data_IF_482766588171
#
_entry.id   IF_482766588171
#
_cell.length_a   1.000
_cell.length_b   1.000
_cell.length_c   1.000
_cell.angle_alpha   90.00
_cell.angle_beta   90.00
_cell.angle_gamma   90.00
#
_symmetry.space_group_name_H-M   'P 1'
#
loop_
_entity.id
_entity.type
_entity.pdbx_description
1 polymer ?
#
# COMPACT_ATOMS: atom_id res chain seq x y z
N UNK A 1 -19.71 -30.25 -7.10
CA UNK A 1 -19.39 -30.66 -5.60
C UNK A 1 -18.56 -31.56 -6.08
N UNK A 2 -17.13 -30.91 -5.74
CA UNK A 2 -15.82 -32.18 -5.50
C UNK A 2 -15.80 -33.08 -4.04
N UNK A 3 -15.65 -33.76 -3.75
CA UNK A 3 -15.97 -35.14 -2.49
C UNK A 3 -14.75 -34.76 -2.47
N UNK A 4 -13.73 -34.51 -1.04
CA UNK A 4 -12.53 -35.06 -0.96
C UNK A 4 -13.15 -35.96 0.41
N UNK A 5 -12.16 -36.90 -0.84
CA UNK A 5 -12.04 -38.53 -0.08
C UNK A 5 -10.30 -38.58 0.25
N UNK A 6 -9.89 -38.77 1.27
CA UNK A 6 -9.24 -39.07 2.23
C UNK A 6 -8.87 -39.43 3.82
N UNK A 7 -8.90 -40.47 3.89
CA UNK A 7 -9.28 -41.15 5.38
C UNK A 7 -7.58 -41.03 6.28
N UNK A 8 -8.06 -40.43 7.32
CA UNK A 8 -7.41 -40.56 8.90
C UNK A 8 -8.48 -40.72 9.37
N UNK A 9 -8.31 -41.77 10.48
CA UNK A 9 -8.84 -42.02 11.46
C UNK A 9 -8.55 -41.37 12.79
N UNK A 10 -8.26 -40.88 14.02
CA UNK A 10 -8.44 -40.97 15.37
C UNK A 10 -9.45 -40.00 15.80
N UNK A 11 -9.46 -41.05 17.30
CA UNK A 11 -10.59 -40.91 18.71
C UNK A 11 -10.60 -39.43 18.92
N UNK A 12 -12.34 -39.98 18.46
CA UNK A 12 -13.14 -38.98 19.60
C UNK A 12 -13.29 -37.83 20.24
N UNK A 13 -12.11 -36.92 20.11
CA UNK A 13 -12.11 -35.38 20.86
C UNK A 13 -11.76 -34.57 19.82
N UNK A 14 -10.59 -34.48 19.10
CA UNK A 14 -10.06 -33.43 18.03
C UNK A 14 -11.01 -32.74 16.95
N UNK A 15 -11.93 -33.64 16.00
CA UNK A 15 -12.53 -33.63 14.82
C UNK A 15 -13.22 -32.58 15.16
N UNK A 16 -13.44 -32.01 16.00
CA UNK A 16 -14.71 -30.79 15.78
C UNK A 16 -14.60 -29.48 15.50
N UNK A 17 -12.88 -29.06 15.44
CA UNK A 17 -12.70 -27.75 15.15
C UNK A 17 -12.85 -27.29 13.73
N UNK A 18 -11.98 -28.33 13.16
CA UNK A 18 -12.49 -28.19 10.96
C UNK A 18 -14.03 -27.72 10.19
N UNK A 19 -14.91 -28.57 11.08
CA UNK A 19 -16.04 -28.50 10.88
C UNK A 19 -17.18 -27.50 10.92
N UNK A 20 -16.50 -26.60 11.02
CA UNK A 20 -16.77 -24.84 11.57
C UNK A 20 -16.30 -23.93 10.35
N UNK A 21 -15.27 -24.63 9.85
CA UNK A 21 -14.41 -23.92 8.56
C UNK A 21 -15.80 -23.82 7.71
N UNK A 22 -16.10 -22.60 7.24
CA UNK A 22 -17.25 -22.13 6.26
C UNK A 22 -17.06 -21.94 4.74
N UNK A 23 -16.09 -22.48 4.91
CA UNK A 23 -14.61 -21.86 3.51
C UNK A 23 -14.69 -20.26 3.19
N UNK A 24 -15.02 -19.96 3.88
CA UNK A 24 -14.69 -18.46 3.66
C UNK A 24 -12.97 -18.35 3.47
N UNK A 25 -12.43 -17.63 2.57
CA UNK A 25 -11.03 -16.71 2.92
C UNK A 25 -11.19 -15.89 3.49
N UNK A 26 -10.42 -15.98 4.25
CA UNK A 26 -10.81 -14.77 5.64
C UNK A 26 -9.83 -13.55 4.60
N UNK A 27 -9.60 -12.14 4.99
CA UNK A 27 -9.10 -11.40 4.09
C UNK A 27 -8.14 -11.00 4.87
N UNK A 28 -6.62 -11.02 4.46
CA UNK A 28 -5.68 -11.28 4.62
C UNK A 28 -4.99 -9.87 4.93
N UNK A 29 -4.16 -8.83 5.36
CA UNK A 29 -3.50 -7.51 5.16
C UNK A 29 -2.16 -8.05 5.80
N UNK A 30 -1.30 -7.50 4.70
CA UNK A 30 0.13 -7.37 5.11
C UNK A 30 0.95 -6.23 5.90
N UNK A 31 1.46 -6.32 6.81
CA UNK A 31 1.67 -4.89 7.34
C UNK A 31 3.39 -5.28 7.15
N UNK A 32 4.21 -3.79 7.33
CA UNK A 32 5.87 -4.15 7.88
C UNK A 32 5.68 -3.09 8.99
N UNK A 33 6.05 -3.65 10.17
CA UNK A 33 6.06 -2.69 11.31
C UNK A 33 7.13 -1.95 11.53
N UNK A 34 7.15 -0.52 11.16
CA UNK A 34 8.44 -0.25 11.08
C UNK A 34 9.19 0.45 12.51
N UNK A 35 7.96 0.29 13.68
CA UNK A 35 8.84 0.77 15.01
C UNK A 35 8.39 -0.34 16.00
N UNK A 36 9.59 -0.74 17.05
CA UNK A 36 10.47 -1.36 17.58
C UNK A 36 9.26 -1.30 18.41
N UNK A 37 8.68 -0.39 19.14
CA UNK A 37 7.47 -1.11 20.58
C UNK A 37 6.03 -1.08 19.79
N UNK A 38 5.93 -1.02 18.81
CA UNK A 38 4.17 -1.73 17.63
C UNK A 38 5.17 -3.11 17.62
N UNK A 39 6.41 -3.36 17.14
CA UNK A 39 6.66 -5.00 17.05
C UNK A 39 6.65 -5.51 18.72
N UNK A 40 7.05 -5.10 19.54
CA UNK A 40 7.03 -5.30 21.28
C UNK A 40 5.66 -6.07 21.06
N UNK A 41 4.52 -5.35 20.82
CA UNK A 41 3.06 -5.48 20.70
C UNK A 41 3.07 -7.16 19.75
N UNK A 42 3.45 -7.47 18.91
CA UNK A 42 2.99 -8.57 18.37
C UNK A 42 4.63 -9.55 18.11
N UNK A 43 5.45 -9.52 19.46
CA UNK A 43 6.26 -10.51 19.66
C UNK A 43 7.41 -10.00 18.84
N UNK A 44 7.76 -9.08 18.79
CA UNK A 44 9.24 -8.52 17.81
C UNK A 44 8.69 -8.75 16.08
N UNK A 45 7.91 -9.24 15.51
CA UNK A 45 7.78 -9.54 14.39
C UNK A 45 7.96 -8.10 13.06
N UNK A 46 8.54 -8.29 12.43
CA UNK A 46 8.48 -6.89 11.70
C UNK A 46 7.86 -6.83 10.22
N UNK A 47 7.68 -8.24 9.76
CA UNK A 47 6.54 -8.38 8.48
C UNK A 47 5.64 -9.28 9.17
N UNK A 48 4.35 -9.23 9.37
CA UNK A 48 3.27 -10.10 9.48
C UNK A 48 1.84 -9.98 8.48
N UNK A 49 1.40 -11.36 7.69
CA UNK A 49 0.64 -11.13 7.28
C UNK A 49 -0.67 -11.93 8.13
N UNK A 50 -1.47 -11.22 8.45
CA UNK A 50 -2.90 -12.20 9.18
C UNK A 50 -3.98 -11.59 8.87
N UNK A 51 -5.10 -12.39 9.01
CA UNK A 51 -6.66 -12.06 8.86
C UNK A 51 -6.69 -10.25 9.26
N UNK A 52 -7.66 -10.01 8.61
CA UNK A 52 -7.76 -8.45 8.56
C UNK A 52 -8.85 -8.36 10.32
N UNK A 53 -9.34 -9.34 10.80
CA UNK A 53 -9.92 -9.55 12.10
C UNK A 53 -9.06 -9.58 12.92
N UNK A 54 -8.13 -10.52 12.91
CA UNK A 54 -7.04 -10.76 13.91
C UNK A 54 -5.92 -9.06 13.82
N UNK A 55 -5.71 -8.51 13.18
CA UNK A 55 -5.15 -7.48 13.19
C UNK A 55 -6.14 -6.03 13.42
N UNK A 56 -7.02 -5.90 13.23
CA UNK A 56 -8.41 -5.27 14.11
C UNK A 56 -8.27 -5.56 14.97
N UNK A 57 -8.28 -6.29 15.83
CA UNK A 57 -7.85 -6.39 17.84
C UNK A 57 -6.62 -6.19 18.14
N UNK A 58 -5.30 -5.44 17.16
CA UNK A 58 -4.34 -4.93 17.98
C UNK A 58 -4.76 -4.02 18.80
N UNK A 59 -4.35 -3.98 19.88
CA UNK A 59 -4.56 -2.19 20.68
C UNK A 59 -3.33 -1.34 20.24
N UNK A 60 -2.90 -1.19 19.13
CA UNK A 60 -1.90 0.01 18.81
C UNK A 60 -2.52 1.22 18.32
N UNK A 61 -1.34 1.94 18.50
CA UNK A 61 -2.13 3.86 18.11
C UNK A 61 -0.58 4.10 17.26
N UNK A 62 -0.24 3.64 16.29
CA UNK A 62 0.75 4.08 15.51
C UNK A 62 0.46 5.66 15.38
N UNK A 63 1.43 6.67 15.14
CA UNK A 63 1.25 7.99 14.77
C UNK A 63 0.95 8.32 13.29
N UNK A 64 1.48 6.92 12.00
CA UNK A 64 1.71 7.42 10.84
C UNK A 64 1.39 5.87 10.22
N UNK A 65 0.47 6.29 9.30
CA UNK A 65 0.07 4.20 7.98
C UNK A 65 0.57 4.63 7.02
N UNK A 66 1.81 4.19 6.53
CA UNK A 66 2.49 4.33 5.09
C UNK A 66 1.37 3.11 4.35
N UNK A 67 0.77 3.57 3.13
CA UNK A 67 0.61 2.31 2.08
C UNK A 67 1.32 2.54 1.22
N UNK A 68 2.00 1.12 1.02
CA UNK A 68 3.14 0.83 -0.18
C UNK A 68 2.45 -0.05 -0.61
N UNK A 69 2.23 0.36 -2.09
CA UNK A 69 1.96 -0.52 -3.27
C UNK A 69 2.95 -1.92 -3.55
N UNK A 70 4.18 -1.60 -3.65
CA UNK A 70 4.57 -2.47 -3.84
C UNK A 70 5.48 -3.16 -2.50
N UNK A 71 5.08 -4.86 -2.72
CA UNK A 71 6.15 -5.53 -2.03
C UNK A 71 7.73 -5.68 -1.85
N UNK A 72 8.41 -5.19 -2.65
CA UNK A 72 9.49 -5.38 -2.64
C UNK A 72 10.43 -4.11 -2.37
N UNK A 73 9.08 -2.98 -2.50
CA UNK A 73 9.97 -1.69 -1.72
C UNK A 73 9.03 -1.75 -0.17
N UNK A 74 8.56 -2.39 -0.09
CA UNK A 74 7.98 -2.05 1.45
C UNK A 74 9.05 -3.16 2.51
N UNK A 75 9.56 -4.09 1.86
CA UNK A 75 10.80 -4.85 2.63
C UNK A 75 11.96 -3.87 2.96
N UNK A 76 12.35 -3.42 2.04
CA UNK A 76 13.45 -1.98 1.81
C UNK A 76 13.37 -0.73 2.91
N UNK A 77 12.07 -0.43 3.53
CA UNK A 77 11.52 0.61 4.48
C UNK A 77 12.70 0.51 5.78
N UNK A 78 13.06 1.98 6.32
CA UNK A 78 13.76 1.87 6.86
C UNK A 78 12.42 1.94 8.65
N UNK A 79 13.79 1.72 9.75
CA UNK A 79 12.84 1.91 10.70
C UNK A 79 12.18 3.38 10.84
N UNK A 80 10.72 3.16 11.12
CA UNK A 80 10.49 4.72 11.46
C UNK A 80 9.27 4.85 12.52
N UNK A 81 9.75 5.61 13.44
CA UNK A 81 9.18 5.75 14.94
C UNK A 81 7.23 6.13 14.47
N UNK A 82 6.78 4.81 15.53
CA UNK A 82 5.32 5.06 15.56
C UNK A 82 4.89 4.88 14.08
N UNK A 83 5.23 3.99 13.10
CA UNK A 83 4.75 3.96 11.66
C UNK A 83 5.02 3.04 11.48
N UNK A 84 2.99 1.91 10.95
CA UNK A 84 3.05 0.57 10.03
C UNK A 84 3.19 1.30 8.60
N UNK A 85 3.55 -0.02 8.14
CA UNK A 85 3.09 0.13 6.39
C UNK A 85 2.30 -0.58 6.30
N UNK A 86 1.19 -0.90 5.44
CA UNK A 86 0.14 -1.29 5.02
C UNK A 86 0.46 -1.54 3.52
N UNK A 87 0.72 -3.06 2.90
CA UNK A 87 1.41 -3.46 1.71
C UNK A 87 0.65 -3.84 1.21
N UNK A 88 0.41 -4.00 -0.54
CA UNK A 88 -0.04 -4.23 -1.50
C UNK A 88 -1.56 -4.55 -1.53
N UNK A 89 -2.52 -3.50 -1.03
CA UNK A 89 -4.07 -3.45 -1.14
C UNK A 89 -4.09 -3.12 -2.55
N UNK A 90 -3.29 -2.44 -3.22
CA UNK A 90 -3.63 -1.85 -4.39
C UNK A 90 -5.30 -1.07 -4.19
N UNK A 91 -6.16 -1.09 -5.30
CA UNK A 91 -7.23 -1.13 -5.42
C UNK A 91 -8.43 -1.40 -4.36
N UNK A 92 -7.63 -2.58 -3.55
CA UNK A 92 -8.23 -2.50 -2.23
C UNK A 92 -8.31 -2.54 -0.72
N UNK A 93 -7.07 -0.93 -1.47
CA UNK A 93 -7.12 -0.21 -0.12
C UNK A 93 -8.01 0.20 0.78
N UNK A 94 -9.09 0.22 0.40
CA UNK A 94 -10.86 0.65 1.40
C UNK A 94 -10.55 -0.83 2.51
N UNK A 95 -10.05 -2.18 2.48
CA UNK A 95 -10.20 -3.01 3.08
C UNK A 95 -9.59 -2.59 4.26
N UNK A 96 -8.65 -2.22 4.35
CA UNK A 96 -7.90 -1.12 5.49
C UNK A 96 -8.63 -0.34 6.50
N UNK A 97 -10.05 -0.27 5.66
CA UNK A 97 -10.98 0.96 6.72
C UNK A 97 -11.62 -0.28 7.75
N UNK A 98 -11.53 -1.12 7.61
CA UNK A 98 -11.71 -2.36 8.68
C UNK A 98 -11.01 -2.36 9.98
N UNK A 99 -9.68 -1.71 9.75
CA UNK A 99 -8.82 -1.55 11.08
C UNK A 99 -9.32 -0.34 12.20
N UNK A 100 -9.20 -0.47 13.48
CA UNK A 100 -9.84 0.88 13.68
C UNK A 100 -8.77 1.70 13.99
N UNK A 101 -7.51 0.91 14.51
CA UNK A 101 -6.73 1.99 14.36
C UNK A 101 -6.11 2.87 13.50
N UNK A 102 -6.71 2.51 12.53
CA UNK A 102 -5.68 3.37 11.36
C UNK A 102 -6.12 4.51 11.57
N UNK A 103 -7.46 4.95 11.68
CA UNK A 103 -8.36 6.04 11.76
C UNK A 103 -8.24 7.00 12.50
N UNK A 104 -6.83 6.86 13.33
CA UNK A 104 -6.20 7.82 14.39
C UNK A 104 -5.04 8.01 14.07
N UNK A 105 -4.74 7.63 12.82
CA UNK A 105 -3.02 7.48 12.15
C UNK A 105 -3.48 9.13 10.82
N UNK A 106 -2.19 9.44 10.79
CA UNK A 106 -1.70 10.59 9.25
C UNK A 106 -1.66 9.34 8.47
N UNK A 107 -2.29 9.01 7.32
CA UNK A 107 -2.09 8.42 6.33
C UNK A 107 -1.59 8.82 5.34
N UNK A 108 -0.12 8.08 5.00
CA UNK A 108 0.75 8.39 3.49
C UNK A 108 0.46 7.43 2.72
N UNK A 109 0.70 7.52 1.26
CA UNK A 109 0.77 6.57 0.28
C UNK A 109 1.61 6.86 -0.56
N UNK A 110 2.61 5.56 -1.09
CA UNK A 110 3.67 5.55 -1.85
C UNK A 110 2.73 4.58 -2.72
N UNK A 111 2.78 4.85 -3.92
CA UNK A 111 2.60 3.84 -5.02
C UNK A 111 3.54 4.28 -6.39
N UNK A 112 3.08 3.49 -7.59
CA UNK A 112 3.73 3.72 -8.55
C UNK A 112 3.67 5.13 -9.31
N UNK A 113 4.57 5.61 -9.95
CA UNK A 113 4.11 6.99 -10.71
C UNK A 113 3.75 6.82 -12.36
N UNK A 114 2.30 6.68 -12.22
CA UNK A 114 1.75 6.32 -13.40
C UNK A 114 -0.18 6.76 -13.24
N UNK A 115 -0.79 6.09 -14.03
CA UNK A 115 -2.42 6.69 -14.14
C UNK A 115 -2.87 5.83 -13.01
N UNK A 116 -2.00 4.16 -12.80
CA UNK A 116 -3.17 3.49 -11.93
C UNK A 116 -2.74 3.69 -10.36
N UNK A 117 -1.24 4.37 -10.39
CA UNK A 117 -0.74 4.79 -8.77
C UNK A 117 -1.80 5.82 -8.02
N UNK A 118 -2.02 6.54 -9.19
CA UNK A 118 -2.91 8.16 -9.16
C UNK A 118 -4.26 7.76 -8.63
N UNK A 119 -4.79 6.60 -9.44
CA UNK A 119 -6.21 6.06 -9.09
C UNK A 119 -6.05 5.42 -7.66
N UNK A 120 -5.36 4.96 -7.27
CA UNK A 120 -5.27 4.13 -5.92
C UNK A 120 -5.27 5.14 -4.99
N UNK A 121 -3.89 6.20 -5.00
CA UNK A 121 -4.55 7.51 -4.41
C UNK A 121 -5.89 8.25 -4.28
N UNK A 122 -6.54 7.85 -5.45
CA UNK A 122 -7.98 8.47 -5.02
C UNK A 122 -8.46 7.95 -4.35
N UNK A 123 -8.81 6.29 -4.30
CA UNK A 123 -9.62 5.35 -4.01
C UNK A 123 -9.09 5.26 -2.49
N UNK A 124 -7.75 5.60 -1.91
CA UNK A 124 -7.42 6.13 -0.35
C UNK A 124 -7.77 6.68 -0.01
N UNK A 125 -7.80 8.46 -0.46
CA UNK A 125 -8.51 9.42 -0.28
C UNK A 125 -9.82 9.21 0.15
N UNK A 126 -10.99 8.50 -0.97
CA UNK A 126 -12.44 8.08 -0.64
C UNK A 126 -12.24 7.28 0.51
N UNK A 127 -12.01 6.26 0.58
CA UNK A 127 -11.54 5.42 2.35
C UNK A 127 -11.01 6.77 3.34
N UNK A 128 -9.89 7.53 3.33
CA UNK A 128 -9.08 8.06 4.33
C UNK A 128 -8.85 9.29 4.10
N UNK A 129 -9.74 10.05 4.10
CA UNK A 129 -9.59 11.87 4.37
C UNK A 129 -8.22 12.19 4.59
N UNK A 130 -8.05 12.92 3.78
CA UNK A 130 -6.86 13.85 4.98
C UNK A 130 -5.36 13.14 4.38
N UNK A 131 -5.56 12.01 3.24
CA UNK A 131 -4.31 11.15 3.09
C UNK A 131 -3.14 11.98 2.29
N UNK A 132 -2.08 11.57 2.18
CA UNK A 132 -1.14 12.53 1.90
C UNK A 132 -0.23 11.74 0.56
N UNK A 133 0.07 12.09 -0.63
CA UNK A 133 0.95 11.64 -1.45
C UNK A 133 2.49 11.59 -0.98
N UNK A 134 3.24 10.35 -1.22
CA UNK A 134 4.92 11.14 -1.08
C UNK A 134 5.17 10.18 -2.41
N UNK A 135 6.59 10.71 -2.58
CA UNK A 135 7.36 10.56 -4.00
C UNK A 135 6.55 10.21 -4.97
N UNK A 136 5.02 10.97 -5.16
CA UNK A 136 4.12 10.94 -6.01
C UNK A 136 4.18 12.34 -7.11
N UNK A 137 5.01 13.14 -7.09
CA UNK A 137 4.75 14.58 -7.84
C UNK A 137 5.75 14.64 -9.04
N UNK A 138 5.18 15.71 -9.85
CA UNK A 138 5.92 15.91 -10.94
C UNK A 138 7.38 15.94 -11.09
N UNK A 139 7.92 16.87 -9.33
CA UNK A 139 9.01 16.74 -9.66
C UNK A 139 9.80 15.85 -9.67
N UNK A 140 9.29 14.41 -8.68
CA UNK A 140 9.77 13.07 -8.56
C UNK A 140 9.43 12.56 -9.82
N UNK A 141 8.87 12.70 -10.76
CA UNK A 141 8.53 12.09 -12.07
C UNK A 141 9.96 12.19 -13.07
N UNK A 142 10.07 13.68 -13.03
CA UNK A 142 11.03 14.17 -14.14
C UNK A 142 12.94 14.03 -13.40
N UNK A 143 12.53 14.03 -11.91
CA UNK A 143 14.62 13.41 -11.63
C UNK A 143 14.45 12.45 -12.10
N UNK A 144 13.74 11.07 -11.87
CA UNK A 144 14.10 9.53 -12.79
C UNK A 144 13.72 9.85 -14.31
N UNK A 145 13.80 10.45 -14.96
CA UNK A 145 13.23 10.75 -16.64
C UNK A 145 14.12 9.60 -17.39
N UNK A 146 15.42 9.60 -16.86
CA UNK A 146 16.11 8.07 -17.78
C UNK A 146 15.40 6.93 -17.37
N UNK A 147 15.24 6.58 -16.14
CA UNK A 147 14.55 5.41 -15.63
C UNK A 147 13.16 4.65 -15.79
N UNK A 148 12.35 6.17 -16.58
CA UNK A 148 10.79 5.62 -17.10
C UNK A 148 10.98 4.75 -18.04
N UNK A 149 9.51 3.92 -17.90
CA UNK A 149 8.95 2.48 -18.50
C UNK A 149 7.99 3.05 -19.04
N UNK A 150 7.24 2.08 -20.52
CA UNK A 150 6.21 2.44 -21.05
C UNK A 150 4.68 1.96 -19.60
N UNK A 151 4.23 2.45 -19.68
CA UNK A 151 2.87 2.00 -19.12
C UNK A 151 2.29 1.70 -19.91
N UNK A 152 1.75 0.31 -20.14
CA UNK A 152 0.96 -0.68 -20.76
C UNK A 152 -0.58 -0.22 -21.10
N UNK A 153 -1.09 0.42 -20.29
CA UNK A 153 -2.53 0.73 -20.92
C UNK A 153 -2.69 2.15 -20.01
N UNK A 154 -2.85 3.35 -19.93
CA UNK A 154 -3.70 4.45 -19.76
C UNK A 154 -4.95 4.24 -18.82
N UNK A 155 -5.03 4.17 -17.39
CA UNK A 155 -6.06 4.56 -16.62
C UNK A 155 -6.68 5.60 -16.45
N UNK A 156 -7.73 5.73 -16.88
CA UNK A 156 -8.85 7.04 -16.74
C UNK A 156 -10.06 7.02 -15.82
N UNK A 157 -9.95 5.98 -14.56
CA UNK A 157 -10.65 6.07 -13.91
C UNK A 157 -10.50 6.59 -12.25
N UNK A 158 -9.16 7.62 -12.17
CA UNK A 158 -8.96 8.08 -11.16
C UNK A 158 -9.82 9.47 -10.74
N UNK A 159 -10.41 9.44 -9.86
CA UNK A 159 -11.38 10.88 -9.20
C UNK A 159 -10.61 11.97 -9.52
N UNK A 160 -10.70 12.85 -10.22
CA UNK A 160 -9.81 13.82 -10.18
C UNK A 160 -10.41 14.94 -8.78
N UNK A 161 -11.67 14.79 -8.31
CA UNK A 161 -12.09 16.04 -7.00
C UNK A 161 -10.93 15.45 -5.97
N UNK A 162 -10.50 14.62 -5.86
CA UNK A 162 -10.15 13.42 -4.64
C UNK A 162 -8.32 14.00 -5.33
N UNK A 163 -7.83 14.15 -6.11
CA UNK A 163 -6.71 14.76 -6.27
C UNK A 163 -6.24 16.30 -5.97
N UNK A 164 -5.23 16.29 -5.19
CA UNK A 164 -4.45 17.73 -5.11
C UNK A 164 -4.16 18.30 -6.53
N UNK A 165 -3.79 19.76 -6.42
CA UNK A 165 -3.86 20.61 -7.90
C UNK A 165 -2.40 19.89 -8.56
N UNK A 166 -1.64 19.73 -7.83
CA UNK A 166 -0.06 19.19 -8.77
C UNK A 166 -0.20 17.43 -9.10
N UNK A 167 -1.07 17.30 -8.44
CA UNK A 167 -1.17 15.58 -8.46
C UNK A 167 -2.48 14.87 -9.72
N UNK A 168 -3.06 16.09 -9.86
CA UNK A 168 -4.45 16.22 -10.97
C UNK A 168 -3.58 16.84 -11.87
N UNK A 169 -2.63 17.57 -11.68
CA UNK A 169 -1.94 18.07 -13.22
C UNK A 169 -1.04 16.86 -13.87
N UNK A 170 -0.56 16.27 -12.79
CA UNK A 170 0.32 15.22 -12.76
C UNK A 170 -0.63 14.33 -13.98
N UNK A 171 -1.63 13.67 -13.52
CA UNK A 171 -2.49 12.88 -13.92
C UNK A 171 -2.80 13.01 -15.01
N UNK A 172 -3.59 14.54 -15.39
CA UNK A 172 -3.59 14.72 -17.24
C UNK A 172 -2.65 14.86 -17.91
N UNK A 173 -1.26 15.33 -17.64
CA UNK A 173 0.20 14.90 -18.48
C UNK A 173 0.24 13.76 -18.31
N UNK A 174 0.23 12.79 -17.50
CA UNK A 174 0.66 11.51 -17.80
C UNK A 174 -0.53 10.83 -18.84
N UNK A 175 -2.26 10.81 -18.73
CA UNK A 175 -2.82 10.56 -20.11
C UNK A 175 -2.55 11.34 -21.61
N UNK A 176 -2.16 12.68 -21.19
CA UNK A 176 -2.00 13.44 -22.44
C UNK A 176 -1.04 12.79 -23.34
N UNK A 177 0.18 11.67 -22.83
CA UNK A 177 1.22 11.25 -22.95
C UNK A 177 2.05 12.25 -23.29
N UNK A 178 2.56 13.55 -23.54
CA UNK A 178 3.13 14.59 -23.78
C UNK A 178 4.33 14.93 -23.38
N UNK A 179 5.41 14.08 -23.50
CA UNK A 179 6.18 14.14 -22.33
C UNK A 179 7.76 14.33 -23.25
N UNK A 180 7.88 15.97 -23.17
CA UNK A 180 9.70 16.38 -23.59
C UNK A 180 10.32 14.93 -23.63
N UNK A 181 11.14 14.39 -25.12
CA UNK A 181 11.87 13.17 -24.64
C UNK A 181 11.68 12.35 -24.93
N UNK A 182 10.50 11.83 -24.18
CA UNK A 182 9.70 10.56 -24.46
C UNK A 182 9.43 9.69 -25.57
N UNK A 183 9.90 9.08 -25.81
CA UNK A 183 9.63 7.83 -27.24
C UNK A 183 8.59 7.06 -27.58
N UNK A 184 7.63 6.66 -26.56
CA UNK A 184 7.11 5.71 -26.64
C UNK A 184 6.30 6.18 -26.92
N UNK A 185 5.00 5.23 -28.10
CA UNK A 185 3.57 5.59 -28.10
C UNK A 185 2.76 5.15 -27.03
N UNK A 186 3.20 4.74 -25.68
CA UNK A 186 2.72 4.46 -24.81
C UNK A 186 2.77 5.40 -23.44
N UNK A 187 1.83 5.45 -22.64
CA UNK A 187 2.39 6.19 -21.33
C UNK A 187 3.65 6.11 -20.33
N UNK A 188 3.87 7.00 -19.73
CA UNK A 188 4.65 7.06 -19.04
C UNK A 188 4.45 6.30 -17.35
N UNK A 189 5.12 5.26 -17.10
CA UNK A 189 5.47 5.20 -15.87
C UNK A 189 6.73 5.07 -15.41
N UNK A 190 6.93 5.24 -13.78
CA UNK A 190 7.94 5.18 -12.87
C UNK A 190 7.47 4.24 -11.63
N UNK A 191 8.03 3.01 -11.84
CA UNK A 191 7.85 1.95 -10.66
C UNK A 191 8.87 2.59 -9.49
N UNK A 192 7.68 2.14 -8.51
CA UNK A 192 8.44 2.91 -6.92
C UNK A 192 10.10 2.08 -6.88
N UNK A 193 10.72 1.16 -7.45
CA UNK A 193 11.86 0.02 -7.62
C UNK A 193 12.83 0.78 -7.65
N UNK A 194 12.35 1.92 -8.80
CA UNK A 194 13.27 2.79 -9.94
C UNK A 194 13.84 4.22 -9.01
N UNK A 195 12.92 3.95 -8.07
CA UNK A 195 13.60 5.67 -6.87
C UNK A 195 15.22 5.08 -6.80
N UNK A 196 16.14 5.89 -6.31
CA UNK A 196 17.15 6.28 -5.72
C UNK A 196 17.00 5.72 -3.97
N UNK A 197 17.13 4.72 -3.42
CA UNK A 197 17.00 4.33 -2.23
C UNK A 197 17.30 5.76 -1.19
N UNK A 198 18.48 6.36 -1.26
CA UNK A 198 18.93 7.20 -0.52
C UNK A 198 17.80 8.48 -0.65
N UNK A 199 17.49 8.67 -1.56
CA UNK A 199 16.27 10.13 -1.37
C UNK A 199 14.94 9.35 -1.16
N UNK A 200 14.56 7.66 -1.40
CA UNK A 200 13.52 7.30 -0.75
C UNK A 200 13.47 7.15 0.66
N UNK A 201 14.59 6.92 1.43
CA UNK A 201 14.79 6.95 2.96
C UNK A 201 14.46 8.39 3.57
N UNK A 202 15.33 9.42 2.67
CA UNK A 202 15.32 10.80 3.19
C UNK A 202 13.40 11.03 3.21
N UNK A 203 13.35 11.36 2.06
CA UNK A 203 12.00 11.82 2.02
C UNK A 203 11.15 10.79 3.23
N UNK A 204 11.03 9.61 2.95
CA UNK A 204 10.08 8.57 4.14
C UNK A 204 10.44 9.75 5.72
N UNK A 205 11.80 9.66 6.16
CA UNK A 205 11.74 10.26 7.42
C UNK A 205 12.05 11.69 7.36
N UNK A 206 11.90 12.45 6.12
CA UNK A 206 11.14 13.70 6.62
C UNK A 206 10.23 13.82 6.63
N UNK A 207 9.33 13.36 5.99
CA UNK A 207 7.84 13.38 6.24
C UNK A 207 7.36 12.04 7.10
N UNK A 208 7.65 11.56 7.76
CA UNK A 208 7.58 11.44 9.01
C UNK A 208 7.96 11.81 10.22
N UNK A 209 8.78 12.94 10.42
CA UNK A 209 8.85 13.99 11.41
C UNK A 209 8.18 15.04 11.40
N UNK A 210 7.14 15.21 10.62
CA UNK A 210 6.35 16.78 10.07
C UNK A 210 5.17 16.45 11.14
N UNK A 211 5.52 16.42 12.22
CA UNK A 211 4.36 15.55 13.18
C UNK A 211 3.70 16.60 14.00
#
# INVERSE_FOLDING_TARGET
>A
MPTCSYWWAPSSRVLQRCSRWDGRTLTRIRLIVLDQELRNAVGGLRDIQAPQSELAALAWAPRTTLFVENLACAYCLPDLESTVAVVGLGRAISLAAALPWIHRTRILYWGDLDTHGLEILSLARASFPGTRSVLMDSLTLQRYRSRWVPEAAPNRQADRSLLLSGERELYEALLANAWPGWKGEQGVRLEQERLDWSHVDEELRRVARES
#
